data_IF_333005200459
#
_entry.id   IF_333005200459
#
_cell.length_a   1.000
_cell.length_b   1.000
_cell.length_c   1.000
_cell.angle_alpha   90.00
_cell.angle_beta   90.00
_cell.angle_gamma   90.00
#
_symmetry.space_group_name_H-M   'P 1'
#
loop_
_entity.id
_entity.type
_entity.pdbx_description
1 polymer ?
#
# COMPACT_ATOMS: atom_id res chain seq x y z
N UNK A 1 -9.13 -59.63 -5.65
CA UNK A 1 -9.85 -58.65 -6.77
C UNK A 1 -10.30 -57.29 -6.00
N UNK A 2 -10.13 -56.19 -6.48
CA UNK A 2 -10.14 -55.68 -7.32
C UNK A 2 -9.26 -54.55 -6.63
N UNK A 3 -7.58 -54.48 -7.46
CA UNK A 3 -6.62 -53.18 -7.36
C UNK A 3 -7.09 -52.73 -8.45
N UNK A 4 -8.20 -51.74 -8.48
CA UNK A 4 -8.66 -51.86 -10.21
C UNK A 4 -9.37 -50.46 -10.01
N UNK A 5 -9.41 -49.65 -9.10
CA UNK A 5 -10.14 -48.35 -9.10
C UNK A 5 -8.93 -46.58 -8.80
N UNK A 6 -7.56 -47.28 -9.29
CA UNK A 6 -6.47 -45.84 -8.86
C UNK A 6 -5.89 -46.00 -10.28
N UNK A 7 -6.25 -45.43 -11.44
CA UNK A 7 -5.80 -45.11 -12.41
C UNK A 7 -5.93 -44.02 -14.22
N UNK A 8 -7.09 -43.47 -13.70
CA UNK A 8 -7.85 -42.81 -14.87
C UNK A 8 -8.01 -41.33 -14.48
N UNK A 9 -7.73 -40.53 -13.29
CA UNK A 9 -7.91 -39.09 -13.05
C UNK A 9 -6.48 -38.37 -13.46
N UNK A 10 -5.06 -38.76 -13.52
CA UNK A 10 -4.29 -38.28 -13.48
C UNK A 10 -3.62 -37.69 -15.20
N UNK A 11 -4.47 -38.04 -15.77
CA UNK A 11 -4.00 -37.85 -17.31
C UNK A 11 -4.97 -36.54 -18.12
N UNK A 12 -6.02 -36.23 -17.58
CA UNK A 12 -6.74 -34.91 -18.08
C UNK A 12 -6.01 -33.60 -17.51
N UNK A 13 -5.40 -32.89 -16.77
CA UNK A 13 -5.22 -31.70 -16.44
C UNK A 13 -3.51 -31.93 -16.88
N UNK A 14 -3.08 -32.42 -16.85
CA UNK A 14 -1.77 -31.94 -17.72
C UNK A 14 -1.81 -31.33 -19.72
N UNK A 15 -2.87 -32.16 -19.88
CA UNK A 15 -3.35 -31.54 -21.57
C UNK A 15 -3.80 -30.37 -21.99
N UNK A 16 -4.74 -30.15 -20.65
CA UNK A 16 -5.21 -28.88 -21.19
C UNK A 16 -4.27 -27.35 -20.83
N UNK A 17 -2.98 -27.85 -20.25
CA UNK A 17 -1.67 -26.91 -19.89
C UNK A 17 -0.93 -26.70 -21.42
N UNK A 18 -0.86 -27.60 -22.30
CA UNK A 18 -0.22 -27.45 -23.61
C UNK A 18 -0.91 -26.56 -24.74
N UNK A 19 -2.34 -26.28 -24.31
CA UNK A 19 -3.26 -25.60 -25.64
C UNK A 19 -3.29 -24.16 -25.73
N UNK A 20 -2.89 -23.71 -24.76
CA UNK A 20 -3.83 -21.76 -24.15
C UNK A 20 -1.84 -21.24 -24.73
N UNK A 21 -0.41 -22.25 -24.65
CA UNK A 21 0.84 -21.23 -24.98
C UNK A 21 1.15 -20.98 -26.22
N UNK A 22 -0.05 -21.61 -26.94
CA UNK A 22 0.57 -21.43 -28.63
C UNK A 22 -0.65 -20.71 -29.25
N UNK A 23 -1.51 -19.55 -28.70
CA UNK A 23 -2.50 -18.82 -29.22
C UNK A 23 -1.52 -17.09 -29.45
N UNK A 24 -0.29 -16.88 -28.42
CA UNK A 24 0.09 -15.53 -28.37
C UNK A 24 1.45 -15.72 -29.29
N UNK A 25 1.38 -16.07 -30.65
CA UNK A 25 2.93 -16.15 -31.41
C UNK A 25 1.89 -15.70 -32.77
N UNK A 26 1.03 -15.35 -32.67
CA UNK A 26 0.68 -14.00 -34.23
C UNK A 26 0.33 -12.87 -34.20
N UNK A 27 1.09 -11.87 -33.92
CA UNK A 27 0.46 -10.90 -33.50
C UNK A 27 2.51 -9.74 -34.13
N UNK A 28 3.29 -10.63 -34.71
CA UNK A 28 3.99 -9.96 -35.59
C UNK A 28 3.90 -10.00 -36.78
N UNK A 29 4.52 -9.19 -38.12
CA UNK A 29 4.64 -8.97 -39.63
C UNK A 29 3.49 -9.22 -40.31
N UNK A 30 2.77 -7.45 -40.60
CA UNK A 30 2.74 -7.39 -41.79
C UNK A 30 2.53 -6.04 -42.00
N UNK A 31 3.67 -5.35 -42.10
CA UNK A 31 3.16 -4.31 -43.64
C UNK A 31 4.52 -3.96 -43.99
N UNK A 32 4.97 -4.29 -45.11
CA UNK A 32 5.96 -3.84 -46.11
C UNK A 32 5.80 -3.14 -47.13
N UNK A 33 6.29 -2.24 -47.45
CA UNK A 33 6.87 -1.71 -48.28
C UNK A 33 8.08 -0.95 -48.59
N UNK A 34 8.51 -1.43 -49.56
CA UNK A 34 10.00 -1.60 -50.16
C UNK A 34 9.65 -0.21 -51.05
N UNK A 35 10.62 0.82 -50.88
CA UNK A 35 11.18 1.50 -52.31
C UNK A 35 12.30 2.17 -52.09
N UNK A 36 13.81 2.16 -52.12
CA UNK A 36 14.81 2.37 -52.38
C UNK A 36 14.67 3.73 -53.10
N UNK A 37 15.28 4.23 -53.17
CA UNK A 37 16.59 5.59 -54.16
C UNK A 37 18.04 5.87 -53.53
N UNK A 38 18.75 5.56 -53.93
CA UNK A 38 20.10 6.05 -52.95
C UNK A 38 20.60 7.56 -53.83
N UNK A 39 20.92 8.35 -53.02
CA UNK A 39 21.77 9.63 -53.36
C UNK A 39 22.92 9.81 -52.21
N UNK A 40 24.76 9.34 -52.31
CA UNK A 40 25.35 9.72 -51.73
C UNK A 40 25.69 11.80 -50.94
N UNK A 41 25.74 11.66 -49.96
CA UNK A 41 27.00 13.05 -49.48
C UNK A 41 26.61 13.06 -47.70
N UNK A 42 27.90 13.19 -47.38
CA UNK A 42 28.54 13.63 -46.20
C UNK A 42 29.09 14.90 -46.07
N UNK A 43 29.58 15.57 -45.04
CA UNK A 43 28.65 16.07 -43.82
C UNK A 43 28.55 17.42 -43.41
N UNK A 44 28.16 18.27 -42.46
CA UNK A 44 28.64 19.34 -41.90
C UNK A 44 27.37 20.00 -40.89
N UNK A 45 27.73 20.00 -39.62
CA UNK A 45 27.84 20.99 -39.04
C UNK A 45 26.47 22.05 -38.11
N UNK A 46 26.04 21.88 -37.12
CA UNK A 46 25.72 22.60 -35.97
C UNK A 46 24.13 23.15 -36.38
N UNK A 47 23.10 23.35 -35.49
CA UNK A 47 22.65 24.49 -34.66
C UNK A 47 22.09 23.79 -33.34
N UNK A 48 22.56 23.98 -32.55
CA UNK A 48 21.99 23.30 -30.99
C UNK A 48 20.93 25.26 -30.93
N UNK A 49 19.73 24.13 -30.73
CA UNK A 49 18.81 24.81 -29.95
C UNK A 49 18.48 23.90 -28.65
N UNK A 50 19.15 24.49 -27.22
CA UNK A 50 18.63 24.22 -26.06
C UNK A 50 17.37 24.57 -25.73
N UNK A 51 16.22 23.86 -25.96
CA UNK A 51 15.27 24.05 -25.53
C UNK A 51 15.10 24.12 -23.96
N UNK A 52 15.60 24.55 -23.45
CA UNK A 52 15.51 24.99 -21.68
C UNK A 52 14.06 24.87 -21.34
N UNK A 53 13.38 24.48 -21.37
CA UNK A 53 12.08 23.86 -21.17
C UNK A 53 12.07 24.46 -19.90
N UNK A 54 11.81 25.73 -19.49
CA UNK A 54 11.60 25.76 -17.84
C UNK A 54 10.91 24.72 -16.88
N UNK A 55 11.47 24.12 -16.36
CA UNK A 55 11.39 23.34 -15.19
C UNK A 55 10.03 24.36 -14.48
N UNK A 56 9.06 24.44 -14.95
CA UNK A 56 7.54 24.51 -13.84
C UNK A 56 8.27 23.46 -12.41
N UNK A 57 8.35 24.11 -11.57
CA UNK A 57 8.52 23.64 -9.86
C UNK A 57 7.34 22.34 -10.06
N UNK A 58 7.63 20.95 -10.01
CA UNK A 58 6.51 20.00 -9.53
C UNK A 58 5.62 20.50 -7.99
N UNK A 59 4.54 20.63 -8.30
CA UNK A 59 4.29 21.41 -6.89
C UNK A 59 3.94 19.66 -6.00
N UNK A 60 3.91 20.02 -4.95
CA UNK A 60 4.18 18.55 -4.13
C UNK A 60 2.65 18.39 -3.81
N UNK A 61 1.73 17.68 -4.55
CA UNK A 61 0.33 17.38 -4.50
C UNK A 61 -0.09 17.35 -2.60
N UNK A 62 0.64 16.22 -2.23
CA UNK A 62 0.15 16.02 -0.87
C UNK A 62 0.28 17.04 0.24
N UNK A 63 1.46 18.05 -0.14
CA UNK A 63 1.94 19.38 0.81
C UNK A 63 0.87 19.75 0.77
N UNK A 64 -0.13 20.39 -0.31
CA UNK A 64 -1.38 21.13 -0.44
C UNK A 64 -2.56 20.76 0.51
N UNK A 65 -2.46 18.93 0.73
CA UNK A 65 -3.97 18.19 0.97
C UNK A 65 -4.04 18.33 2.34
N UNK A 66 -2.86 18.01 3.16
CA UNK A 66 -2.59 17.97 4.20
C UNK A 66 -1.03 18.28 5.14
N UNK A 67 -1.46 18.83 6.31
CA UNK A 67 -0.15 19.00 6.88
C UNK A 67 0.79 18.40 7.24
N UNK A 68 2.02 18.06 7.35
CA UNK A 68 3.00 16.71 8.11
C UNK A 68 3.02 17.75 9.46
N UNK A 69 3.16 16.50 10.39
CA UNK A 69 3.17 16.48 11.54
C UNK A 69 4.18 15.83 11.74
N UNK A 70 5.41 15.82 12.30
CA UNK A 70 6.70 15.77 12.83
C UNK A 70 6.76 14.22 14.02
N UNK A 71 6.14 14.62 15.05
CA UNK A 71 6.26 13.94 15.73
C UNK A 71 4.35 13.40 16.70
N UNK A 72 4.53 12.55 17.12
CA UNK A 72 3.56 11.68 17.89
C UNK A 72 4.07 11.50 19.31
N UNK A 73 3.61 11.44 20.69
CA UNK A 73 3.94 10.51 21.63
C UNK A 73 3.43 9.60 21.98
N UNK A 74 4.19 8.78 22.22
CA UNK A 74 4.51 7.26 22.84
C UNK A 74 3.52 7.25 24.07
N UNK A 75 2.74 6.58 24.12
CA UNK A 75 1.85 5.91 25.52
C UNK A 75 2.63 4.43 25.62
N UNK A 76 3.23 4.55 27.19
CA UNK A 76 3.64 3.49 27.87
C UNK A 76 2.88 3.06 28.93
N UNK A 77 1.62 3.35 29.13
CA UNK A 77 1.02 3.04 30.48
C UNK A 77 -0.19 1.61 30.27
N UNK A 78 -0.21 1.20 30.43
CA UNK A 78 -0.58 -0.26 30.36
C UNK A 78 -2.82 0.32 30.50
N UNK A 79 -2.71 0.63 31.54
CA UNK A 79 -3.98 0.98 31.86
C UNK A 79 -4.97 2.24 31.04
N UNK A 80 -3.82 3.07 30.71
CA UNK A 80 -4.02 4.00 29.75
C UNK A 80 -4.18 3.51 28.57
N UNK A 81 -3.28 2.89 27.58
CA UNK A 81 -3.53 1.96 26.42
C UNK A 81 -4.75 1.00 26.29
N UNK A 82 -5.34 0.40 27.45
CA UNK A 82 -6.75 -0.30 27.49
C UNK A 82 -7.82 0.75 27.43
N UNK A 83 -7.85 1.91 28.06
CA UNK A 83 -8.68 2.75 28.38
C UNK A 83 -8.88 3.37 26.83
N UNK A 84 -7.95 3.60 26.37
CA UNK A 84 -7.88 4.55 25.00
C UNK A 84 -8.17 3.57 23.69
N UNK A 85 -7.49 1.94 23.80
CA UNK A 85 -8.03 1.37 22.87
C UNK A 85 -10.01 0.82 22.98
N UNK A 86 -10.22 0.57 24.20
CA UNK A 86 -11.39 0.08 24.16
C UNK A 86 -12.35 1.53 24.06
N UNK A 87 -12.09 2.80 24.26
CA UNK A 87 -13.17 3.77 24.09
C UNK A 87 -13.06 4.70 22.43
N UNK A 88 -11.62 3.69 21.68
CA UNK A 88 -11.77 4.33 20.60
C UNK A 88 -11.75 3.53 19.36
N UNK A 89 -11.88 2.46 19.18
CA UNK A 89 -11.81 0.73 18.30
C UNK A 89 -12.85 -0.28 19.13
N UNK A 90 -12.88 -1.13 18.23
CA UNK A 90 -13.98 -2.01 18.48
C UNK A 90 -13.20 -3.07 18.99
N UNK A 91 -13.32 -4.14 19.86
CA UNK A 91 -12.55 -5.07 20.14
C UNK A 91 -13.29 -6.31 20.64
N UNK A 92 -14.61 -6.42 20.54
CA UNK A 92 -15.37 -7.93 20.29
C UNK A 92 -14.60 -8.64 21.48
N UNK A 93 -14.82 -9.75 21.03
CA UNK A 93 -14.36 -10.93 21.95
C UNK A 93 -12.88 -10.95 21.68
N UNK A 94 -12.03 -10.43 20.94
CA UNK A 94 -10.64 -10.61 21.09
C UNK A 94 -9.86 -11.03 22.52
N UNK A 95 -8.99 -11.55 22.28
CA UNK A 95 -8.14 -11.65 23.13
C UNK A 95 -6.20 -10.91 22.96
N UNK A 96 -5.58 -10.42 23.61
CA UNK A 96 -4.15 -9.94 23.92
C UNK A 96 -3.36 -11.06 23.44
N UNK A 97 -2.34 -10.63 22.54
CA UNK A 97 -1.28 -11.46 22.63
C UNK A 97 -0.11 -10.79 22.38
N UNK A 98 0.58 -11.63 23.56
CA UNK A 98 2.50 -11.16 23.31
C UNK A 98 2.86 -11.38 22.22
N UNK A 99 2.69 -12.02 21.47
CA UNK A 99 3.51 -12.41 20.47
C UNK A 99 3.01 -11.24 18.86
N UNK A 100 2.02 -10.55 19.16
CA UNK A 100 1.20 -9.04 18.56
C UNK A 100 2.12 -8.18 18.85
N UNK A 101 3.18 -7.30 17.88
CA UNK A 101 3.83 -6.09 18.34
C UNK A 101 3.90 -5.47 17.10
N UNK A 102 4.67 -4.16 17.42
CA UNK A 102 4.80 -3.43 16.18
C UNK A 102 3.53 -2.99 15.21
N UNK A 103 2.59 -2.99 15.80
CA UNK A 103 0.94 -2.18 15.05
C UNK A 103 0.95 -1.09 16.48
N UNK A 104 1.01 -0.20 16.22
CA UNK A 104 0.49 1.21 16.76
C UNK A 104 -0.78 2.16 15.87
N UNK A 105 -1.35 2.40 17.00
CA UNK A 105 -2.52 2.98 16.33
C UNK A 105 -2.31 4.72 16.76
N UNK A 106 -2.57 5.76 15.79
CA UNK A 106 -1.97 6.79 15.58
C UNK A 106 -3.70 7.96 16.23
N UNK A 107 -3.72 8.67 16.79
CA UNK A 107 -5.14 8.88 17.40
C UNK A 107 -4.71 10.34 17.91
N UNK A 108 -5.78 11.42 17.73
CA UNK A 108 -5.74 12.79 18.80
C UNK A 108 -5.98 12.16 20.53
N UNK A 109 -5.15 12.67 21.13
CA UNK A 109 -5.56 12.65 22.74
C UNK A 109 -5.42 13.90 23.05
N UNK A 110 -6.63 14.91 23.99
CA UNK A 110 -6.15 16.18 23.90
C UNK A 110 -5.46 17.50 23.51
N UNK A 111 -6.04 17.50 22.00
CA UNK A 111 -5.43 18.02 21.47
C UNK A 111 -3.59 17.59 20.93
N UNK A 112 -3.15 16.30 21.15
CA UNK A 112 -1.85 15.68 20.77
C UNK A 112 -2.21 14.70 20.10
N UNK A 113 -1.30 14.83 18.91
CA UNK A 113 -0.83 12.85 18.59
C UNK A 113 -0.61 12.15 19.15
N UNK A 114 -1.14 10.74 19.19
CA UNK A 114 -0.54 9.67 20.01
C UNK A 114 -0.36 8.64 19.56
N UNK A 115 0.91 7.95 19.77
CA UNK A 115 0.61 6.29 19.43
C UNK A 115 0.37 5.41 20.68
N UNK A 116 0.08 4.59 20.55
CA UNK A 116 -0.92 3.68 21.36
C UNK A 116 -0.66 1.85 20.78
N UNK A 117 0.33 1.95 21.43
CA UNK A 117 0.53 0.04 20.66
C UNK A 117 -0.65 -1.01 20.94
N UNK A 118 -0.64 -2.11 19.77
CA UNK A 118 -1.82 -2.73 20.00
C UNK A 118 -1.41 -4.23 20.22
N UNK A 119 -1.72 -4.99 21.06
CA UNK A 119 -1.64 -6.23 21.10
C UNK A 119 -2.79 -7.52 20.96
N UNK A 120 -3.32 -7.04 19.91
CA UNK A 120 -4.92 -7.98 19.13
C UNK A 120 -4.62 -8.55 18.02
N UNK A 121 -4.63 -9.81 17.96
CA UNK A 121 -4.43 -9.82 15.89
C UNK A 121 -5.15 -9.53 15.23
N UNK A 122 -3.79 -8.72 14.73
CA UNK A 122 -4.49 -7.36 13.55
C UNK A 122 -5.26 -7.75 12.81
N UNK A 123 -5.30 -8.94 12.06
CA UNK A 123 -6.34 -9.60 11.08
C UNK A 123 -7.67 -9.35 11.71
N UNK A 124 -7.56 -9.85 12.49
CA UNK A 124 -8.83 -10.17 13.22
C UNK A 124 -9.10 -8.73 14.46
N UNK A 125 -8.54 -7.77 14.53
CA UNK A 125 -9.11 -6.66 15.40
C UNK A 125 -9.58 -5.57 13.85
N UNK A 126 -8.93 -5.92 12.75
CA UNK A 126 -9.44 -5.33 11.32
C UNK A 126 -10.63 -5.37 11.36
N UNK A 127 -11.29 -6.99 11.22
CA UNK A 127 -12.58 -7.48 11.21
C UNK A 127 -13.90 -7.11 12.03
N UNK A 128 -13.10 -6.14 13.25
CA UNK A 128 -14.27 -5.55 14.22
C UNK A 128 -14.53 -4.29 13.86
N UNK A 129 -13.66 -3.85 12.98
CA UNK A 129 -14.00 -1.93 13.34
C UNK A 129 -15.09 -1.67 12.45
N UNK A 130 -15.70 -0.55 12.64
CA UNK A 130 -16.93 -0.27 11.67
C UNK A 130 -16.04 1.38 11.35
N UNK A 131 -15.21 1.44 11.67
CA UNK A 131 -14.61 2.94 10.65
C UNK A 131 -13.47 2.35 10.00
N UNK A 132 -13.28 2.75 8.90
CA UNK A 132 -12.55 2.15 8.19
C UNK A 132 -10.91 2.51 8.62
N UNK A 133 -10.12 1.65 8.28
CA UNK A 133 -8.89 1.73 8.95
C UNK A 133 -8.08 2.01 7.92
N UNK A 134 -7.15 3.25 7.87
CA UNK A 134 -5.59 3.68 7.17
C UNK A 134 -4.79 2.60 7.77
N UNK A 135 -3.84 2.25 7.07
CA UNK A 135 -2.92 1.55 8.22
C UNK A 135 -1.67 1.64 7.31
N UNK A 136 -0.51 1.82 7.61
CA UNK A 136 0.78 2.14 6.08
C UNK A 136 1.72 0.58 7.31
N UNK A 137 2.43 -0.24 6.42
CA UNK A 137 3.67 -1.38 6.54
C UNK A 137 4.52 -0.48 6.31
N UNK A 138 5.61 -0.58 7.42
CA UNK A 138 6.72 0.05 7.47
C UNK A 138 7.88 -0.68 8.01
N UNK A 139 9.42 -0.52 7.66
CA UNK A 139 10.12 -1.18 8.27
C UNK A 139 11.10 -0.04 8.72
N UNK A 140 12.11 0.12 10.09
CA UNK A 140 12.51 0.81 10.07
C UNK A 140 14.01 1.51 9.37
N UNK A 141 14.08 0.27 8.63
CA UNK A 141 15.72 0.66 7.49
C UNK A 141 14.76 1.30 6.54
N UNK A 142 13.78 1.82 6.36
CA UNK A 142 13.44 2.00 5.04
C UNK A 142 13.44 3.63 5.31
N UNK A 143 14.35 3.99 4.64
CA UNK A 143 14.05 5.90 4.55
C UNK A 143 12.92 6.02 4.03
N UNK A 144 12.46 5.87 2.65
CA UNK A 144 10.83 6.31 2.05
C UNK A 144 9.67 5.94 3.25
N UNK A 145 9.76 5.34 4.23
CA UNK A 145 8.88 4.96 5.54
C UNK A 145 8.98 6.67 6.26
N UNK A 146 10.54 6.52 6.50
CA UNK A 146 10.83 7.69 7.48
C UNK A 146 10.10 9.02 7.25
N UNK A 147 10.22 9.04 5.91
CA UNK A 147 9.53 10.16 5.06
C UNK A 147 8.04 10.36 4.94
N UNK A 148 7.66 9.42 5.06
CA UNK A 148 5.99 9.38 5.06
C UNK A 148 5.46 9.08 6.44
N UNK A 149 6.09 8.68 7.14
CA UNK A 149 5.05 8.74 8.79
C UNK A 149 4.69 10.62 9.18
N UNK A 150 5.42 11.13 9.03
CA UNK A 150 4.75 12.85 9.35
C UNK A 150 3.30 13.43 8.67
N UNK A 151 3.64 12.71 7.00
CA UNK A 151 2.51 12.53 6.20
C UNK A 151 0.94 11.76 7.04
N UNK A 152 1.73 10.38 7.27
CA UNK A 152 0.55 9.65 8.07
C UNK A 152 0.19 10.36 9.13
N UNK A 153 0.96 10.71 10.44
CA UNK A 153 0.02 11.61 11.21
C UNK A 153 -0.81 13.09 10.55
N UNK A 154 -0.53 13.38 10.07
CA UNK A 154 -1.30 14.91 9.38
C UNK A 154 -2.49 14.00 9.18
N UNK A 155 -2.35 13.09 8.40
CA UNK A 155 -3.57 12.00 8.06
C UNK A 155 -4.48 11.85 9.04
N UNK A 156 -3.55 11.17 10.28
CA UNK A 156 -4.48 11.02 11.45
C UNK A 156 -5.19 11.75 12.07
N UNK A 157 -4.41 13.32 12.11
CA UNK A 157 -5.13 14.57 12.92
C UNK A 157 -6.55 14.94 12.33
N UNK A 158 -6.12 14.79 10.20
CA UNK A 158 -7.33 15.54 9.78
C UNK A 158 -8.55 14.53 9.41
N UNK A 159 -8.16 12.91 9.52
CA UNK A 159 -9.07 12.24 9.18
C UNK A 159 -10.02 11.04 10.68
N UNK A 160 -9.41 12.05 11.86
CA UNK A 160 -9.87 11.73 13.01
C UNK A 160 -11.19 11.19 13.15
N UNK A 161 -12.10 11.65 12.68
CA UNK A 161 -13.71 11.42 12.44
C UNK A 161 -14.38 9.97 11.67
N UNK A 162 -13.44 10.26 10.45
CA UNK A 162 -13.58 9.39 9.32
C UNK A 162 -12.87 7.76 9.04
N UNK A 163 -12.06 7.83 9.71
CA UNK A 163 -11.47 6.88 9.91
C UNK A 163 -10.03 6.23 11.11
N UNK A 164 -9.67 5.06 11.33
CA UNK A 164 -8.82 4.85 11.96
C UNK A 164 -6.86 4.78 11.46
N UNK A 165 -6.05 5.15 11.95
CA UNK A 165 -4.93 4.97 11.30
C UNK A 165 -4.21 4.31 12.19
N UNK A 166 -3.25 3.34 11.50
CA UNK A 166 -2.02 2.34 12.17
C UNK A 166 -0.81 2.85 11.14
N UNK A 167 0.30 2.30 12.36
CA UNK A 167 1.50 1.82 11.81
C UNK A 167 1.85 0.64 11.94
N UNK A 168 2.21 0.10 10.91
CA UNK A 168 2.54 -1.57 11.29
C UNK A 168 4.23 -1.93 10.81
N UNK A 169 4.78 -2.05 11.82
CA UNK A 169 6.65 -2.38 11.54
C UNK A 169 6.65 -3.95 11.11
N UNK A 170 6.42 -4.01 10.14
CA UNK A 170 6.60 -5.56 9.98
C UNK A 170 7.89 -6.15 10.12
N UNK A 171 8.42 -5.83 10.73
CA UNK A 171 9.88 -6.34 11.37
C UNK A 171 9.72 -6.91 12.38
N UNK A 172 8.69 -6.13 13.33
CA UNK A 172 7.57 -6.91 14.60
C UNK A 172 6.85 -7.70 14.17
N UNK A 173 5.61 -7.53 13.03
CA UNK A 173 4.73 -8.20 12.65
C UNK A 173 4.95 -8.79 12.05
N UNK A 174 5.81 -10.17 11.46
CA UNK A 174 6.22 -10.69 10.67
C UNK A 174 5.42 -11.77 9.72
N UNK A 175 4.02 -11.96 10.31
CA UNK A 175 2.75 -12.92 9.45
C UNK A 175 1.97 -11.60 8.62
N UNK A 176 2.24 -10.46 8.57
CA UNK A 176 1.44 -9.73 8.26
C UNK A 176 2.40 -9.81 6.45
N UNK A 177 3.77 -10.18 6.74
CA UNK A 177 4.09 -9.94 5.55
C UNK A 177 3.59 -10.87 4.23
N UNK A 178 3.35 -12.17 5.05
CA UNK A 178 3.01 -13.33 3.83
C UNK A 178 1.27 -13.01 3.94
N UNK A 179 0.93 -12.55 4.54
CA UNK A 179 -0.82 -12.26 4.33
C UNK A 179 -1.34 -11.00 3.62
N UNK A 180 -0.40 -10.24 3.55
CA UNK A 180 -0.95 -8.85 2.64
C UNK A 180 0.47 -9.16 1.24
N UNK A 181 0.90 -10.09 1.26
CA UNK A 181 1.58 -10.55 -0.05
C UNK A 181 2.59 -9.18 -0.34
N UNK A 182 3.56 -8.57 0.79
CA UNK A 182 3.88 -7.86 1.16
C UNK A 182 5.32 -7.47 0.30
N UNK A 183 5.30 -6.55 -0.61
CA UNK A 183 6.67 -6.84 -1.89
C UNK A 183 8.03 -5.38 -1.32
N UNK A 184 7.10 -4.20 -0.92
CA UNK A 184 7.62 -3.23 -0.49
C UNK A 184 7.47 -2.73 0.36
N UNK A 185 8.10 -1.66 1.03
CA UNK A 185 8.10 -0.33 2.27
C UNK A 185 8.09 0.77 1.96
N UNK A 186 7.64 2.06 2.05
CA UNK A 186 6.09 1.92 2.54
C UNK A 186 5.06 1.34 1.80
N UNK A 187 3.83 0.67 2.17
CA UNK A 187 2.64 0.77 1.75
C UNK A 187 1.72 0.88 2.26
N UNK A 188 0.43 0.89 1.66
CA UNK A 188 -0.45 1.84 2.36
C UNK A 188 -1.91 0.63 2.03
N UNK A 189 -2.87 1.17 2.91
CA UNK A 189 -3.51 -0.11 2.80
C UNK A 189 -4.56 1.03 3.48
N UNK A 190 -6.06 0.21 3.25
CA UNK A 190 -7.01 1.06 3.60
C UNK A 190 -8.33 -0.70 4.14
N UNK A 191 -8.17 -0.56 5.02
CA UNK A 191 -9.94 -1.98 5.25
C UNK A 191 -10.67 -0.65 5.50
N UNK A 192 -11.70 -1.77 4.90
CA UNK A 192 -13.21 -0.93 5.05
C UNK A 192 -14.58 -1.90 4.27
N UNK A 193 -15.36 -2.61 5.14
CA UNK A 193 -16.34 -3.45 4.87
C UNK A 193 -16.00 -4.89 4.60
N UNK A 194 -14.87 -5.11 5.77
CA UNK A 194 -14.18 -6.72 5.61
C UNK A 194 -13.42 -6.89 4.40
N UNK A 195 -12.70 -5.86 3.78
CA UNK A 195 -11.91 -5.94 2.95
C UNK A 195 -11.27 -4.91 3.13
N UNK A 196 -9.79 -5.37 2.30
CA UNK A 196 -8.22 -4.84 2.27
C UNK A 196 -8.04 -4.48 1.20
N UNK A 197 -7.74 -3.08 0.55
CA UNK A 197 -7.63 -2.92 -0.66
C UNK A 197 -5.96 -2.02 -0.23
N UNK A 198 -4.92 -2.38 -1.42
CA UNK A 198 -4.05 -1.84 -1.09
C UNK A 198 -4.01 -0.33 -1.94
N UNK A 199 -3.40 0.65 -1.43
CA UNK A 199 -3.67 2.36 -1.91
C UNK A 199 -2.54 2.71 -3.06
N UNK A 200 -1.33 2.21 -2.11
CA UNK A 200 -0.20 2.42 -2.70
C UNK A 200 0.65 1.66 -2.06
N UNK A 201 2.32 1.32 -3.13
CA UNK A 201 3.18 0.22 -2.78
C UNK A 201 4.46 1.34 -2.45
N UNK A 202 4.60 2.66 -2.20
CA UNK A 202 5.79 3.74 -2.42
C UNK A 202 4.63 4.54 -1.67
N UNK A 203 5.88 5.69 -1.09
CA UNK A 203 5.55 7.21 -1.01
C UNK A 203 6.02 7.96 -2.13
N UNK A 204 5.40 8.91 -2.42
CA UNK A 204 5.52 9.97 -3.57
C UNK A 204 4.80 11.20 -3.48
N UNK A 205 5.42 12.12 -2.86
CA UNK A 205 4.70 13.81 -2.64
C UNK A 205 4.09 14.17 -3.85
N UNK A 206 4.40 13.70 -5.25
CA UNK A 206 4.31 13.98 -6.33
C UNK A 206 3.15 13.26 -7.03
N UNK A 207 3.01 12.02 -6.29
CA UNK A 207 1.71 11.16 -7.19
C UNK A 207 0.77 11.72 -7.64
N UNK A 208 0.02 11.41 -8.53
CA UNK A 208 -1.38 11.78 -9.05
C UNK A 208 -1.83 10.12 -9.99
N UNK A 209 -2.99 9.99 -9.35
CA UNK A 209 -3.77 10.66 -7.75
C UNK A 209 -2.78 10.70 -6.53
N UNK A 210 -2.82 11.16 -5.82
CA UNK A 210 -2.09 11.43 -4.48
C UNK A 210 -2.67 10.29 -3.31
N UNK A 211 -1.70 10.07 -2.31
CA UNK A 211 -2.17 9.09 -1.37
C UNK A 211 -4.10 9.37 -0.76
N UNK A 212 -4.17 11.41 -0.83
CA UNK A 212 -5.03 11.50 -0.17
C UNK A 212 -6.36 11.25 -1.05
N UNK A 213 -6.19 11.18 -2.86
CA UNK A 213 -7.15 10.78 -3.66
C UNK A 213 -7.58 9.40 -3.05
N UNK A 214 -5.93 8.33 -3.66
CA UNK A 214 -6.48 7.19 -3.37
C UNK A 214 -7.32 6.75 -1.89
N UNK A 215 -7.27 7.30 -0.76
CA UNK A 215 -8.30 7.46 0.76
C UNK A 215 -9.13 7.14 0.30
N UNK A 216 -9.47 8.72 0.01
CA UNK A 216 -11.32 9.23 -1.05
C UNK A 216 -11.46 8.21 -1.49
N UNK A 217 -11.04 7.80 -2.45
CA UNK A 217 -11.53 6.69 -3.81
C UNK A 217 -12.19 5.66 -2.98
N UNK A 218 -11.32 4.73 -2.02
CA UNK A 218 -11.87 3.89 -1.27
C UNK A 218 -12.88 4.17 0.00
N UNK A 219 -13.07 5.43 0.42
CA UNK A 219 -13.66 5.89 1.97
C UNK A 219 -15.15 6.02 0.50
N UNK A 220 -15.50 6.39 -0.48
CA UNK A 220 -16.64 6.90 -1.07
C UNK A 220 -17.24 5.36 -2.13
N UNK A 221 -16.48 4.43 -2.16
CA UNK A 221 -16.89 3.20 -2.70
C UNK A 221 -18.07 2.54 -2.08
N UNK A 222 -19.25 2.56 -2.60
CA UNK A 222 -20.14 1.88 -1.89
C UNK A 222 -20.24 0.10 -1.52
#
# INVERSE_FOLDING_TARGET
MNILKLKNTINVRRLSLLFITLILCFSLVACSKEKSDSIESNPSEQNQESDSADLIPQEKKLDTQVEPIDTVKEITDADMIDSIIKDQTEIGDLEKSKDNKGIHLILKQDKELVSVPMDYPFANWLSEQKKPVLFECIADYSKPAQESLPYLYGIADHYQDKLLVCVVDVTEAKDLIDMLELKYVPSFFVSKDLNVFQIATSFDLYANPSLIDNIEQVLNKE
#
